data_IF_798947905230
#
_entry.id   IF_798947905230
#
_cell.length_a   1.000
_cell.length_b   1.000
_cell.length_c   1.000
_cell.angle_alpha   90.00
_cell.angle_beta   90.00
_cell.angle_gamma   90.00
#
_symmetry.space_group_name_H-M   'P 1'
#
loop_
_entity.id
_entity.type
_entity.pdbx_description
1 polymer ?
#
# COMPACT_ATOMS: atom_id res chain seq x y z
N UNK A 1 29.31 9.99 9.55
CA UNK A 1 28.60 8.62 9.20
C UNK A 1 27.64 9.54 8.43
N UNK A 2 27.25 9.81 7.37
CA UNK A 2 26.03 9.62 6.50
C UNK A 2 25.17 8.93 6.66
N UNK A 3 24.08 9.31 6.99
CA UNK A 3 23.16 8.01 7.39
C UNK A 3 22.62 7.82 5.79
N UNK A 4 22.70 6.33 5.27
CA UNK A 4 22.15 6.07 3.76
C UNK A 4 20.57 6.31 3.46
N UNK A 5 20.35 6.94 2.41
CA UNK A 5 19.56 7.73 1.69
C UNK A 5 18.96 6.21 1.42
N UNK A 6 17.74 5.98 2.32
CA UNK A 6 16.53 5.27 2.33
C UNK A 6 15.46 5.87 0.79
N UNK A 7 15.45 5.11 -0.06
CA UNK A 7 14.67 5.22 -1.44
C UNK A 7 13.03 4.92 -0.73
N UNK A 8 12.46 6.07 -0.77
CA UNK A 8 11.21 5.76 -0.71
C UNK A 8 10.27 6.20 -1.59
N UNK A 9 9.24 5.52 -1.81
CA UNK A 9 8.26 5.10 -2.71
C UNK A 9 6.83 5.50 -2.64
N UNK A 10 5.99 6.58 -3.33
CA UNK A 10 5.04 6.37 -2.87
C UNK A 10 4.01 5.49 -3.92
N UNK A 11 3.29 4.93 -3.61
CA UNK A 11 1.90 4.46 -4.43
C UNK A 11 0.39 4.46 -4.19
N UNK A 12 -0.11 5.02 -5.13
CA UNK A 12 -1.37 5.06 -5.19
C UNK A 12 -2.12 4.19 -5.92
N UNK A 13 -3.18 3.58 -5.65
CA UNK A 13 -3.92 2.53 -6.26
C UNK A 13 -5.06 2.31 -6.26
N UNK A 14 -5.69 2.38 -6.97
CA UNK A 14 -7.14 1.81 -7.07
C UNK A 14 -7.82 0.20 -6.16
N UNK A 15 -8.10 0.25 -5.61
CA UNK A 15 -8.59 -1.69 -5.41
C UNK A 15 -10.20 -1.62 -5.59
N UNK A 16 -10.65 -3.18 -5.48
CA UNK A 16 -11.74 -3.38 -5.22
C UNK A 16 -12.56 -3.17 -4.13
N UNK A 17 -13.86 -2.85 -4.03
CA UNK A 17 -14.25 -2.69 -2.51
C UNK A 17 -15.51 -3.81 -2.46
N UNK A 18 -13.87 -4.60 -1.66
CA UNK A 18 -14.31 -6.08 -1.42
C UNK A 18 -13.42 -6.57 0.05
N UNK A 19 -14.05 -7.40 0.84
CA UNK A 19 -13.36 -8.17 2.26
C UNK A 19 -12.24 -8.69 1.71
N UNK A 20 -11.41 -8.26 2.54
CA UNK A 20 -9.80 -8.65 2.65
C UNK A 20 -8.70 -8.24 1.66
N UNK A 21 -9.22 -7.52 1.15
CA UNK A 21 -8.47 -6.22 -0.97
C UNK A 21 -7.41 -5.88 0.35
N UNK A 22 -7.16 -5.20 1.34
CA UNK A 22 -6.23 -4.58 2.14
C UNK A 22 -5.07 -5.52 2.48
N UNK A 23 -5.58 -6.68 3.13
CA UNK A 23 -4.78 -7.68 3.73
C UNK A 23 -4.30 -8.87 2.40
N UNK A 24 -4.86 -8.48 0.89
CA UNK A 24 -4.39 -9.28 -0.12
C UNK A 24 -3.08 -8.26 -0.22
N UNK A 25 -3.11 -6.81 -0.65
CA UNK A 25 -2.21 -5.79 -0.87
C UNK A 25 -1.02 -5.71 0.24
N UNK A 26 -1.51 -5.60 1.43
CA UNK A 26 -0.49 -5.42 2.39
C UNK A 26 0.45 -6.81 2.58
N UNK A 27 -0.07 -8.02 2.11
CA UNK A 27 0.79 -8.83 1.88
C UNK A 27 1.31 -9.41 0.39
N UNK A 28 1.19 -8.86 -0.19
CA UNK A 28 1.64 -8.45 -1.66
C UNK A 28 3.22 -7.69 -1.24
N UNK A 29 3.09 -6.63 -0.58
CA UNK A 29 4.16 -6.01 0.29
C UNK A 29 5.41 -6.67 0.85
N UNK A 30 4.54 -7.82 2.02
CA UNK A 30 4.95 -8.69 2.84
C UNK A 30 6.13 -9.42 1.80
N UNK A 31 5.45 -10.16 1.26
CA UNK A 31 6.02 -11.63 0.19
C UNK A 31 7.52 -10.88 -0.26
N UNK A 32 7.67 -9.69 -0.77
CA UNK A 32 8.78 -9.01 -1.35
C UNK A 32 9.30 -8.43 -0.76
N UNK A 33 9.31 -8.82 0.47
CA UNK A 33 9.83 -8.17 1.68
C UNK A 33 10.16 -6.45 1.61
N UNK A 34 8.97 -5.85 1.09
CA UNK A 34 9.33 -4.39 1.54
C UNK A 34 8.93 -3.87 2.79
N UNK A 35 8.97 -3.41 3.51
CA UNK A 35 8.71 -2.24 4.33
C UNK A 35 7.77 -1.50 3.84
N UNK A 36 6.21 -1.07 4.58
CA UNK A 36 5.27 -0.13 4.17
C UNK A 36 5.85 0.89 5.47
N UNK A 37 6.31 1.80 5.07
CA UNK A 37 6.10 3.31 6.43
C UNK A 37 4.73 3.60 6.34
N UNK A 38 4.02 3.97 5.37
CA UNK A 38 2.82 3.95 6.02
C UNK A 38 1.85 4.08 4.69
N UNK A 39 0.15 4.20 5.03
CA UNK A 39 -0.78 3.18 4.94
C UNK A 39 -2.14 4.13 4.89
N UNK A 40 -2.41 4.86 3.71
CA UNK A 40 -3.89 5.05 3.83
C UNK A 40 -5.03 4.62 3.11
N UNK A 41 -5.99 4.66 3.53
CA UNK A 41 -7.20 3.86 2.75
C UNK A 41 -8.38 4.79 3.16
N UNK A 42 -8.98 5.15 1.27
CA UNK A 42 -11.01 5.33 1.86
C UNK A 42 -11.91 5.11 0.83
N UNK A 43 -12.66 5.33 0.78
CA UNK A 43 -13.26 5.09 -0.17
C UNK A 43 -13.56 6.28 -1.21
N UNK A 44 -13.76 5.95 -2.60
CA UNK A 44 -13.69 7.16 -3.72
C UNK A 44 -15.05 7.01 -3.79
N UNK A 45 -15.14 8.33 -4.94
CA UNK A 45 -16.36 8.76 -5.28
C UNK A 45 -17.32 7.91 -6.18
N UNK A 46 -16.65 6.68 -6.84
CA UNK A 46 -17.08 5.37 -7.44
C UNK A 46 -17.40 4.13 -6.44
N UNK A 47 -19.20 3.93 -6.25
CA UNK A 47 -18.97 2.83 -5.69
C UNK A 47 -18.32 1.83 -6.42
N UNK A 48 -18.04 0.95 -5.81
CA UNK A 48 -17.57 -0.90 -5.44
C UNK A 48 -16.46 -0.26 -5.92
N UNK A 49 -15.03 0.57 -6.20
CA UNK A 49 -13.71 1.09 -6.22
C UNK A 49 -12.96 2.06 -5.20
#
# INVERSE_FOLDING_TARGET
MSEPQLKRHTINAWMEDKPGVLNRVAGLFRRRNFNIESLAVGHSETPGI
#
